data_IF_981944900710
#
_entry.id   IF_981944900710
#
_cell.length_a   1.000
_cell.length_b   1.000
_cell.length_c   1.000
_cell.angle_alpha   90.00
_cell.angle_beta   90.00
_cell.angle_gamma   90.00
#
_symmetry.space_group_name_H-M   'P 1'
#
loop_
_entity.id
_entity.type
_entity.pdbx_description
1 polymer ?
#
# COMPACT_ATOMS: atom_id res chain seq x y z
N UNK A 1 -34.81 13.60 -1.24
CA UNK A 1 -34.51 12.17 -0.75
C UNK A 1 -33.78 12.27 0.55
N UNK A 2 -33.96 11.16 0.77
CA UNK A 2 -32.71 11.22 2.24
C UNK A 2 -31.65 10.38 1.49
N UNK A 3 -29.98 10.42 2.01
CA UNK A 3 -28.98 10.01 1.43
C UNK A 3 -28.66 8.52 1.69
N UNK A 4 -28.39 8.05 1.00
CA UNK A 4 -28.19 6.53 1.40
C UNK A 4 -26.98 5.92 1.38
N UNK A 5 -26.48 5.32 2.27
CA UNK A 5 -24.96 4.73 2.33
C UNK A 5 -25.22 3.03 1.99
N UNK A 6 -23.83 2.99 1.25
CA UNK A 6 -23.72 1.46 0.90
C UNK A 6 -23.82 0.58 2.03
N UNK A 7 -24.36 -0.72 1.75
CA UNK A 7 -24.24 -1.70 2.18
C UNK A 7 -23.24 -3.19 1.39
N UNK A 8 -22.19 -3.09 2.18
CA UNK A 8 -21.65 -4.18 0.55
C UNK A 8 -20.79 -5.60 1.55
N UNK A 9 -20.33 -6.40 1.15
CA UNK A 9 -19.32 -7.19 1.49
C UNK A 9 -17.73 -7.00 1.00
N UNK A 10 -17.07 -7.29 2.36
CA UNK A 10 -15.69 -6.47 2.43
C UNK A 10 -15.34 -7.29 2.24
N UNK A 11 -13.52 -8.17 1.94
CA UNK A 11 -13.27 -9.03 1.94
C UNK A 11 -11.74 -9.11 2.76
N UNK A 12 -11.17 -9.36 3.76
CA UNK A 12 -9.52 -9.80 3.96
C UNK A 12 -8.80 -10.31 3.51
N UNK A 13 -7.99 -11.01 2.61
CA UNK A 13 -7.27 -12.07 2.25
C UNK A 13 -5.86 -12.16 2.97
N UNK A 14 -6.30 -13.81 3.52
CA UNK A 14 -5.09 -14.08 4.46
C UNK A 14 -4.05 -15.08 3.68
N UNK A 15 -2.87 -14.87 3.27
CA UNK A 15 -1.92 -15.77 2.28
C UNK A 15 -0.92 -15.28 2.25
N UNK A 16 0.29 -16.32 2.22
CA UNK A 16 1.44 -15.90 1.89
C UNK A 16 1.27 -15.73 0.27
N UNK A 17 2.73 -14.62 0.03
CA UNK A 17 3.09 -15.11 -1.50
C UNK A 17 3.68 -15.96 -1.90
N UNK A 18 3.89 -16.22 -2.82
CA UNK A 18 5.35 -17.05 -4.03
C UNK A 18 6.68 -16.43 -3.76
N UNK A 19 7.19 -16.83 -2.17
CA UNK A 19 8.27 -15.68 -2.36
C UNK A 19 9.21 -15.57 -2.74
N UNK A 20 9.87 -13.99 -2.89
CA UNK A 20 10.51 -13.48 -4.16
C UNK A 20 10.28 -14.16 -5.83
N UNK A 21 9.02 -14.40 -5.79
CA UNK A 21 8.79 -14.72 -7.39
C UNK A 21 6.75 -14.14 -7.79
N UNK A 22 7.56 -13.12 -8.44
CA UNK A 22 6.58 -12.03 -9.41
C UNK A 22 5.52 -12.15 -9.82
N UNK A 23 5.84 -13.42 -10.92
CA UNK A 23 4.88 -13.77 -11.37
C UNK A 23 3.66 -15.00 -10.92
N UNK A 24 4.10 -15.81 -10.16
CA UNK A 24 3.77 -16.84 -9.69
C UNK A 24 2.82 -16.14 -8.21
N UNK A 25 3.43 -15.28 -7.83
CA UNK A 25 2.72 -14.15 -6.34
C UNK A 25 1.43 -13.16 -7.36
N UNK A 26 1.45 -12.72 -8.62
CA UNK A 26 0.48 -11.80 -9.37
C UNK A 26 -0.24 -13.07 -9.77
N UNK A 27 0.08 -14.60 -10.50
CA UNK A 27 -1.40 -15.63 -10.35
C UNK A 27 -2.12 -15.80 -9.76
N UNK A 28 -1.62 -15.81 -8.28
CA UNK A 28 -2.11 -16.43 -6.80
C UNK A 28 -3.00 -15.14 -6.09
N UNK A 29 -2.16 -13.93 -6.40
CA UNK A 29 -3.24 -12.60 -6.46
C UNK A 29 -4.33 -12.30 -6.95
N UNK A 30 -4.50 -12.72 -8.76
CA UNK A 30 -5.37 -12.76 -9.68
C UNK A 30 -6.57 -13.78 -9.12
N UNK A 31 -5.98 -15.11 -8.56
CA UNK A 31 -6.92 -15.63 -8.23
C UNK A 31 -7.76 -15.54 -7.46
N UNK A 32 -7.37 -15.29 -6.12
CA UNK A 32 -8.11 -14.85 -4.86
C UNK A 32 -8.54 -13.80 -5.07
N UNK A 33 -8.24 -12.87 -5.68
CA UNK A 33 -9.23 -11.77 -6.42
C UNK A 33 -10.80 -12.04 -6.81
N UNK A 34 -10.29 -12.83 -7.62
CA UNK A 34 -11.67 -13.62 -8.50
C UNK A 34 -12.08 -14.62 -7.54
N UNK A 35 -12.28 -15.51 -6.66
CA UNK A 35 -12.36 -16.18 -5.37
C UNK A 35 -13.08 -14.81 -4.94
N UNK A 36 -12.38 -14.03 -4.36
CA UNK A 36 -13.44 -13.21 -3.69
C UNK A 36 -14.46 -12.48 -4.18
N UNK A 37 -14.17 -12.20 -5.55
CA UNK A 37 -15.35 -11.42 -6.28
C UNK A 37 -16.48 -12.57 -6.54
N UNK A 38 -16.20 -13.78 -6.35
CA UNK A 38 -17.25 -14.83 -6.50
C UNK A 38 -18.09 -14.73 -5.65
N UNK A 39 -17.70 -14.74 -4.21
CA UNK A 39 -18.34 -14.50 -2.91
C UNK A 39 -18.88 -13.75 -2.66
N UNK A 40 -19.21 -12.17 -3.84
CA UNK A 40 -19.87 -11.26 -3.39
C UNK A 40 -19.21 -9.99 -3.21
N UNK A 41 -17.75 -10.43 -2.34
CA UNK A 41 -16.89 -9.40 -2.34
C UNK A 41 -16.63 -8.14 -3.14
N UNK A 42 -17.09 -6.40 -2.30
CA UNK A 42 -17.03 -5.51 -3.11
C UNK A 42 -15.24 -4.40 -3.12
N UNK A 43 -14.88 -5.02 -1.75
CA UNK A 43 -13.74 -4.24 -1.32
C UNK A 43 -12.91 -5.53 -0.97
N UNK A 44 -11.58 -5.48 -1.59
CA UNK A 44 -10.87 -6.93 -1.17
C UNK A 44 -9.15 -6.34 -0.75
N UNK A 45 -9.19 -6.54 -0.11
CA UNK A 45 -7.59 -6.10 0.97
C UNK A 45 -6.60 -7.15 0.89
N UNK A 46 -5.34 -7.41 0.59
CA UNK A 46 -4.12 -8.00 0.18
C UNK A 46 -3.24 -7.59 1.66
N UNK A 47 -2.26 -8.02 1.91
CA UNK A 47 -1.15 -8.75 3.25
C UNK A 47 -0.41 -7.39 2.44
N UNK A 48 0.64 -6.54 3.52
CA UNK A 48 1.89 -5.87 3.19
C UNK A 48 2.69 -6.29 2.16
N UNK A 49 3.18 -6.10 0.86
CA UNK A 49 4.28 -6.60 0.00
C UNK A 49 3.73 -7.62 -0.33
N UNK A 50 3.05 -8.03 -0.85
CA UNK A 50 2.08 -9.25 -1.10
C UNK A 50 3.19 -10.22 -2.73
N UNK A 51 3.15 -8.61 -3.17
CA UNK A 51 3.84 -8.94 -4.87
C UNK A 51 5.73 -8.23 -4.48
N UNK A 52 6.42 -9.28 -4.43
CA UNK A 52 6.61 -10.99 -4.27
C UNK A 52 6.73 -11.18 -3.06
N UNK A 53 6.94 -10.37 -2.17
CA UNK A 53 7.25 -10.83 -0.60
C UNK A 53 7.31 -9.09 0.14
N UNK A 54 7.37 -9.03 1.25
CA UNK A 54 8.24 -8.39 2.72
C UNK A 54 9.46 -8.75 2.77
N UNK A 55 10.44 -7.79 3.02
CA UNK A 55 11.95 -8.04 3.32
C UNK A 55 11.94 -8.23 4.71
N UNK A 56 11.24 -9.85 4.70
CA UNK A 56 11.60 -10.12 6.44
C UNK A 56 12.69 -10.84 6.59
N UNK A 57 13.98 -11.02 5.63
CA UNK A 57 15.01 -11.51 6.18
C UNK A 57 15.83 -10.54 7.36
N UNK A 58 15.75 -9.69 7.18
CA UNK A 58 16.16 -8.42 7.91
C UNK A 58 16.02 -8.53 9.44
N UNK A 59 15.18 -9.79 10.03
CA UNK A 59 15.31 -9.74 11.04
C UNK A 59 16.19 -11.31 11.79
N UNK A 60 16.44 -11.89 10.71
CA UNK A 60 16.92 -13.20 10.93
C UNK A 60 18.74 -12.89 10.68
N UNK A 61 18.90 -12.28 9.68
CA UNK A 61 20.07 -12.11 8.88
C UNK A 61 20.74 -10.34 9.30
N UNK A 62 22.17 -10.12 9.21
CA UNK A 62 22.38 -8.74 9.24
C UNK A 62 22.37 -8.06 8.08
N UNK A 63 21.38 -6.87 8.11
CA UNK A 63 21.07 -6.35 6.93
C UNK A 63 22.07 -6.04 5.86
N UNK A 64 23.25 -6.04 6.13
CA UNK A 64 24.55 -5.92 5.30
C UNK A 64 25.63 -6.91 5.38
N UNK A 65 24.65 -7.88 5.56
CA UNK A 65 25.57 -9.39 5.34
C UNK A 65 25.08 -10.58 4.09
N UNK A 66 25.94 -11.11 3.61
CA UNK A 66 25.69 -11.45 2.43
C UNK A 66 24.38 -12.55 1.81
N UNK A 67 23.66 -12.68 2.86
CA UNK A 67 22.17 -13.13 2.28
C UNK A 67 21.55 -12.39 2.49
N UNK A 68 21.35 -11.61 3.19
CA UNK A 68 20.32 -10.32 2.90
C UNK A 68 20.44 -9.59 1.55
N UNK A 69 22.21 -9.49 1.46
CA UNK A 69 22.28 -8.55 0.10
C UNK A 69 21.15 -9.06 -0.98
N UNK A 70 21.46 -11.10 -1.45
CA UNK A 70 21.22 -11.93 -2.30
C UNK A 70 19.73 -11.89 -2.45
N UNK A 71 19.26 -11.75 -1.28
CA UNK A 71 17.81 -11.62 -1.01
C UNK A 71 17.37 -10.49 -1.21
N UNK A 72 17.83 -9.45 -1.01
CA UNK A 72 17.24 -7.90 -1.45
C UNK A 72 17.75 -7.67 -3.10
N UNK A 73 18.75 -8.47 -3.68
CA UNK A 73 19.11 -8.07 -5.11
C UNK A 73 17.63 -9.16 -6.11
N UNK A 74 17.53 -10.20 -5.49
CA UNK A 74 16.00 -11.28 -5.99
C UNK A 74 14.88 -10.45 -5.58
N UNK A 75 14.28 -9.66 -4.45
CA UNK A 75 13.12 -8.52 -4.46
C UNK A 75 13.73 -7.63 -5.37
N UNK A 76 14.79 -7.07 -5.61
CA UNK A 76 14.96 -5.67 -7.22
C UNK A 76 14.19 -6.49 -7.69
N UNK A 77 14.62 -8.12 -8.67
CA UNK A 77 14.58 -7.90 -9.73
C UNK A 77 12.87 -8.72 -9.88
N UNK A 78 12.64 -8.96 -8.61
CA UNK A 78 11.08 -9.19 -8.55
C UNK A 78 9.97 -8.24 -8.72
N UNK A 79 10.52 -7.36 -7.76
CA UNK A 79 9.59 -6.19 -7.26
C UNK A 79 9.25 -5.38 -8.96
N UNK A 80 7.53 -4.98 -8.73
CA UNK A 80 7.01 -4.32 -9.69
C UNK A 80 7.32 -2.99 -10.08
N UNK A 81 6.95 -2.56 -11.17
CA UNK A 81 6.61 -1.29 -12.21
C UNK A 81 5.52 -0.50 -12.07
N UNK A 82 5.46 0.45 -11.69
CA UNK A 82 3.75 1.27 -11.83
C UNK A 82 3.83 2.67 -12.49
N UNK A 83 3.03 2.23 -13.72
CA UNK A 83 2.77 0.81 -14.30
C UNK A 83 3.49 0.15 -15.07
N UNK A 84 2.82 -0.97 -14.91
CA UNK A 84 3.69 -2.17 -14.85
C UNK A 84 2.62 -3.46 -15.67
N UNK A 85 3.05 -4.60 -15.90
CA UNK A 85 2.66 -5.85 -16.38
C UNK A 85 1.72 -6.69 -15.47
N UNK A 86 1.96 -6.85 -14.50
CA UNK A 86 1.48 -7.07 -13.13
C UNK A 86 0.41 -6.15 -12.69
N UNK A 87 0.44 -5.16 -12.08
CA UNK A 87 -0.48 -4.28 -12.75
C UNK A 87 -1.66 -4.09 -13.00
N UNK A 88 -1.29 -4.66 -14.68
CA UNK A 88 -2.44 -4.80 -15.77
C UNK A 88 -3.68 -6.18 -15.41
N UNK A 89 -2.28 -6.97 -14.87
CA UNK A 89 -2.79 -8.61 -14.65
C UNK A 89 -3.53 -8.17 -13.26
N UNK A 90 -3.34 -7.33 -12.47
CA UNK A 90 -4.56 -6.84 -10.84
C UNK A 90 -5.35 -6.08 -11.74
N UNK A 91 -5.49 -5.25 -12.68
CA UNK A 91 -6.78 -4.73 -13.24
C UNK A 91 -7.56 -5.42 -13.76
N UNK A 92 -7.01 -6.24 -14.03
CA UNK A 92 -8.19 -7.49 -15.54
C UNK A 92 -9.01 -8.68 -14.29
N UNK A 93 -8.09 -8.79 -13.25
CA UNK A 93 -8.64 -9.39 -12.28
C UNK A 93 -9.49 -8.60 -11.36
N UNK A 94 -9.31 -7.14 -11.12
CA UNK A 94 -10.50 -6.49 -10.19
C UNK A 94 -11.77 -6.30 -10.73
N UNK A 95 -11.55 -6.08 -12.10
CA UNK A 95 -12.84 -6.33 -13.18
C UNK A 95 -13.61 -6.87 -13.29
N UNK A 96 -12.89 -8.70 -13.73
CA UNK A 96 -13.69 -9.35 -13.22
C UNK A 96 -14.44 -10.04 -12.16
N UNK A 97 -13.95 -9.40 -11.30
CA UNK A 97 -14.40 -10.06 -9.53
C UNK A 97 -15.29 -8.48 -9.45
N UNK A 98 -15.59 -7.20 -10.39
CA UNK A 98 -16.57 -6.19 -10.28
C UNK A 98 -16.01 -5.60 -8.82
N UNK A 99 -15.04 -5.89 -7.98
CA UNK A 99 -14.41 -5.34 -7.03
C UNK A 99 -13.07 -4.50 -6.99
N UNK A 100 -13.42 -3.07 -5.51
CA UNK A 100 -12.16 -2.55 -5.18
C UNK A 100 -11.07 -3.13 -4.64
N UNK A 101 -9.73 -3.48 -5.38
CA UNK A 101 -9.04 -3.73 -4.70
C UNK A 101 -7.70 -3.04 -4.15
N UNK A 102 -7.17 -3.76 -2.60
CA UNK A 102 -6.09 -2.64 -2.43
C UNK A 102 -5.12 -3.91 -2.01
N UNK A 103 -3.85 -3.75 -2.83
CA UNK A 103 -2.68 -4.82 -2.71
C UNK A 103 -1.52 -4.09 -2.49
N UNK A 104 -0.60 -5.19 -1.53
CA UNK A 104 0.55 -5.25 -1.39
C UNK A 104 1.55 -5.30 -2.24
N UNK A 105 2.49 -4.42 -2.15
CA UNK A 105 3.53 -4.52 -3.66
C UNK A 105 4.89 -4.17 -3.31
N UNK A 106 6.04 -4.69 -3.37
CA UNK A 106 6.88 -4.37 -3.87
C UNK A 106 7.40 -3.29 -4.94
N UNK A 107 7.49 -1.91 -5.18
CA UNK A 107 7.36 -1.07 -6.20
C UNK A 107 9.14 -0.41 -6.31
N UNK A 108 9.47 -1.03 -7.48
CA UNK A 108 10.69 -0.38 -8.32
C UNK A 108 10.16 1.04 -9.18
N UNK A 109 11.48 1.59 -8.91
CA UNK A 109 11.90 2.70 -10.12
C UNK A 109 11.96 2.51 -11.36
N UNK A 110 11.68 2.98 -12.43
CA UNK A 110 11.64 2.38 -13.77
C UNK A 110 13.13 3.44 -14.04
N UNK A 111 13.64 4.36 -13.34
CA UNK A 111 14.52 5.40 -14.05
C UNK A 111 15.76 5.48 -13.08
N UNK A 112 15.68 4.25 -11.95
CA UNK A 112 16.77 4.14 -10.65
C UNK A 112 17.72 2.68 -10.58
N UNK A 113 18.14 2.33 -10.59
CA UNK A 113 18.46 1.26 -9.99
C UNK A 113 19.01 1.00 -8.72
N UNK A 114 18.05 -0.06 -7.56
CA UNK A 114 18.21 0.08 -6.52
C UNK A 114 17.24 0.66 -5.59
N UNK A 115 16.31 1.91 -6.42
CA UNK A 115 15.44 2.39 -5.63
C UNK A 115 14.07 1.67 -5.38
N UNK A 116 13.43 1.17 -4.18
CA UNK A 116 12.17 0.47 -4.09
C UNK A 116 11.66 1.20 -3.07
N UNK A 117 10.18 1.39 -2.79
CA UNK A 117 9.08 1.31 -2.29
C UNK A 117 8.26 0.08 -1.57
N UNK A 118 7.84 0.21 -0.17
CA UNK A 118 6.94 -0.89 -0.13
C UNK A 118 5.17 0.20 -0.28
N UNK A 119 4.20 -0.10 -1.27
CA UNK A 119 3.38 0.57 -1.82
C UNK A 119 2.44 -0.64 -1.66
N UNK A 120 1.29 0.08 -1.34
CA UNK A 120 -0.40 -0.25 -1.43
C UNK A 120 -0.95 0.59 -3.26
N UNK A 121 -1.60 -0.17 -3.94
CA UNK A 121 -1.78 -0.02 -5.14
C UNK A 121 -3.92 -0.52 -4.25
N UNK A 122 -4.38 0.93 -5.30
CA UNK A 122 -5.79 0.45 -5.45
C UNK A 122 -6.47 0.50 -7.10
N UNK A 123 -7.25 -0.48 -6.82
CA UNK A 123 -7.62 -0.60 -7.90
C UNK A 123 -8.94 -0.68 -8.42
N UNK A 124 -9.75 0.01 -9.34
CA UNK A 124 -11.30 0.21 -9.28
C UNK A 124 -12.06 -1.19 -10.32
N UNK A 125 -13.37 -1.34 -9.74
CA UNK A 125 -14.26 -2.44 -10.07
C UNK A 125 -14.44 -2.50 -11.80
N UNK A 126 -13.87 -1.32 -11.98
CA UNK A 126 -14.02 -1.35 -13.40
C UNK A 126 -12.19 -1.62 -14.50
N UNK A 127 -11.68 -2.10 -13.58
CA UNK A 127 -10.21 -2.20 -13.85
C UNK A 127 -9.13 -0.96 -13.81
N UNK A 128 -9.47 0.37 -13.13
CA UNK A 128 -8.83 1.39 -13.54
C UNK A 128 -7.47 1.25 -12.17
N UNK A 129 -6.94 1.64 -12.29
CA UNK A 129 -5.84 1.81 -11.54
C UNK A 129 -6.40 3.16 -10.95
N UNK A 130 -6.60 3.69 -9.78
CA UNK A 130 -7.08 4.61 -8.84
C UNK A 130 -5.49 5.50 -8.26
N UNK A 131 -4.35 4.93 -7.93
CA UNK A 131 -3.78 5.42 -7.70
C UNK A 131 -2.62 4.36 -6.26
N UNK A 132 -2.13 5.03 -5.55
CA UNK A 132 -0.87 4.36 -4.66
C UNK A 132 -0.87 5.08 -3.30
N UNK A 133 -0.36 4.39 -2.73
CA UNK A 133 0.35 4.83 -1.03
C UNK A 133 1.28 4.28 -0.86
N UNK A 134 2.32 5.00 -0.75
CA UNK A 134 4.09 5.01 -0.53
C UNK A 134 4.09 4.56 0.78
N UNK A 135 4.65 3.77 1.74
CA UNK A 135 4.87 3.73 3.15
C UNK A 135 5.64 4.73 3.67
N UNK A 136 5.36 5.57 4.62
CA UNK A 136 5.81 7.08 4.79
C UNK A 136 7.25 6.76 4.99
N UNK A 137 7.51 5.85 6.16
CA UNK A 137 8.34 5.25 6.87
C UNK A 137 8.47 3.84 6.93
N UNK A 138 9.30 3.44 5.97
CA UNK A 138 9.42 1.79 6.09
C UNK A 138 10.61 1.45 7.99
N UNK A 139 10.20 0.50 8.51
CA UNK A 139 9.92 -0.12 9.67
C UNK A 139 11.65 -0.38 10.19
N UNK A 140 12.35 -0.05 11.25
CA UNK A 140 13.84 -0.83 11.17
C UNK A 140 14.39 -1.25 10.06
N UNK A 141 14.70 -2.76 9.81
CA UNK A 141 15.40 -3.28 8.79
C UNK A 141 14.99 -3.13 7.60
N UNK A 142 13.81 -3.30 7.14
CA UNK A 142 12.95 -2.57 6.06
C UNK A 142 13.73 -1.37 5.43
N UNK A 143 14.66 -0.80 6.07
CA UNK A 143 15.21 0.78 5.81
C UNK A 143 16.29 0.51 4.62
N UNK A 144 16.97 -1.35 5.00
CA UNK A 144 18.14 -1.22 4.31
C UNK A 144 17.78 -1.78 2.83
N UNK A 145 16.26 -1.65 2.65
CA UNK A 145 15.52 -2.24 1.28
C UNK A 145 14.83 -1.14 0.66
N UNK A 146 13.40 -0.44 1.33
CA UNK A 146 12.69 0.46 1.24
C UNK A 146 12.95 2.05 1.04
N UNK A 147 12.81 2.68 0.56
CA UNK A 147 13.18 4.41 0.69
C UNK A 147 11.53 4.68 1.06
N UNK A 148 11.53 5.57 1.91
CA UNK A 148 10.60 6.65 2.91
C UNK A 148 9.85 7.28 1.34
N UNK A 149 7.96 7.02 1.61
CA UNK A 149 7.48 7.47 0.78
C UNK A 149 7.38 9.02 1.21
N UNK A 150 6.21 9.39 0.65
CA UNK A 150 6.16 10.82 0.75
C UNK A 150 4.68 11.74 0.96
N UNK A 151 3.92 12.62 1.49
CA UNK A 151 2.94 12.87 2.04
C UNK A 151 2.17 12.86 0.37
N UNK A 152 2.42 13.06 -0.72
CA UNK A 152 1.24 13.34 -2.24
C UNK A 152 0.63 11.99 -1.97
N UNK A 153 1.01 10.72 -1.97
CA UNK A 153 0.56 9.60 -1.80
C UNK A 153 -0.68 8.98 -0.75
N UNK A 154 -0.56 9.79 0.54
CA UNK A 154 -1.19 9.73 1.70
C UNK A 154 -2.35 10.28 1.42
N UNK A 155 -3.59 9.57 1.34
CA UNK A 155 -4.92 10.28 0.93
C UNK A 155 -5.88 9.26 0.61
N UNK A 156 -7.30 9.93 1.27
CA UNK A 156 -8.63 8.95 0.89
C UNK A 156 -8.33 8.86 -0.72
N UNK A 157 -9.42 7.24 -0.94
CA UNK A 157 -10.03 7.22 -2.80
C UNK A 157 -11.42 7.41 -2.88
N UNK A 158 -11.77 8.67 -3.17
CA UNK A 158 -13.38 8.12 -3.45
C UNK A 158 -14.11 7.52 -3.99
N UNK A 159 -14.92 6.68 -3.35
CA UNK A 159 -15.44 5.58 -4.62
C UNK A 159 -16.65 5.54 -4.19
N UNK A 160 -17.65 4.57 -5.28
CA UNK A 160 -18.56 4.67 -5.24
C UNK A 160 -19.28 3.22 -3.68
N UNK A 161 -18.50 1.92 -3.52
CA UNK A 161 -18.46 1.71 -2.33
C UNK A 161 -18.08 2.64 -0.86
N UNK A 162 -17.91 4.08 -1.08
CA UNK A 162 -17.48 4.80 -0.11
C UNK A 162 -16.05 5.34 -0.09
N UNK A 163 -15.49 6.60 0.74
CA UNK A 163 -13.75 6.93 0.83
C UNK A 163 -13.00 5.43 1.12
N UNK A 164 -12.00 5.14 0.66
CA UNK A 164 -11.08 3.93 1.08
C UNK A 164 -9.83 5.12 1.17
N UNK A 165 -9.04 4.44 1.94
CA UNK A 165 -7.89 4.66 2.61
C UNK A 165 -6.87 3.66 3.23
N UNK A 166 -5.73 3.61 2.67
CA UNK A 166 -4.94 2.48 3.39
C UNK A 166 -3.66 2.69 3.72
N UNK A 167 -2.99 1.67 4.92
CA UNK A 167 -1.89 2.45 5.23
C UNK A 167 -0.87 0.88 5.48
N UNK A 168 0.22 0.71 6.06
CA UNK A 168 1.08 -0.74 5.83
C UNK A 168 1.65 -0.97 7.43
N UNK A 169 1.48 -1.97 8.26
CA UNK A 169 2.25 -2.32 8.81
C UNK A 169 1.75 -1.47 10.10
N UNK A 170 2.99 -0.66 11.20
CA UNK A 170 3.64 -0.16 11.73
C UNK A 170 2.84 1.57 11.86
N UNK A 171 3.09 1.50 10.42
CA UNK A 171 1.78 3.07 10.06
C UNK A 171 0.15 3.45 10.57
N UNK A 172 0.09 2.26 10.80
CA UNK A 172 -1.39 2.16 11.73
C UNK A 172 -1.53 2.59 12.70
N UNK A 173 -0.49 2.56 13.49
CA UNK A 173 -0.21 3.06 14.87
C UNK A 173 0.39 4.32 14.98
N UNK A 174 0.73 5.10 13.83
CA UNK A 174 0.77 6.72 13.69
C UNK A 174 0.12 7.92 14.09
N UNK A 175 -0.49 8.19 15.11
CA UNK A 175 -1.59 8.77 15.26
C UNK A 175 -2.06 10.35 14.45
N UNK A 176 -0.99 10.89 13.53
CA UNK A 176 -0.82 12.05 12.83
C UNK A 176 -1.53 11.39 11.38
N UNK A 177 -0.99 10.23 11.19
CA UNK A 177 -1.40 9.21 9.98
C UNK A 177 -2.60 9.22 9.77
N UNK A 178 -3.38 8.84 11.01
CA UNK A 178 -5.09 8.37 11.16
C UNK A 178 -5.48 9.86 11.42
N UNK A 179 -4.80 10.40 11.87
CA UNK A 179 -5.92 11.70 12.04
C UNK A 179 -5.88 12.51 10.53
N UNK A 180 -5.01 12.66 9.63
CA UNK A 180 -4.95 13.11 8.29
C UNK A 180 -6.19 12.03 7.73
N UNK A 181 -6.47 10.89 7.63
CA UNK A 181 -7.10 10.01 6.92
C UNK A 181 -8.30 10.11 7.37
N UNK A 182 -8.35 10.33 8.90
CA UNK A 182 -9.49 10.86 9.57
C UNK A 182 -10.36 12.06 9.19
N UNK A 183 -9.49 12.84 9.29
CA UNK A 183 -9.71 14.44 8.41
C UNK A 183 -10.36 14.48 6.92
N UNK A 184 -9.54 13.17 6.30
CA UNK A 184 -10.33 13.64 4.76
C UNK A 184 -11.56 12.40 4.17
N UNK A 185 -12.01 11.86 5.52
CA UNK A 185 -13.01 11.56 5.53
C UNK A 185 -12.99 9.89 5.11
N UNK A 186 -12.24 8.90 5.50
CA UNK A 186 -12.08 7.50 5.33
C UNK A 186 -13.87 7.37 6.29
N UNK A 187 -13.99 5.64 5.31
CA UNK A 187 -14.89 5.20 5.91
C UNK A 187 -14.46 3.49 5.75
N UNK A 188 -13.50 3.20 4.84
CA UNK A 188 -13.29 1.96 4.80
C UNK A 188 -11.46 2.04 4.69
N UNK A 189 -10.80 1.40 5.95
CA UNK A 189 -9.39 1.71 5.93
C UNK A 189 -8.67 0.25 5.83
N UNK A 190 -8.18 -0.09 4.62
CA UNK A 190 -7.59 -1.26 3.99
C UNK A 190 -5.83 -1.29 4.88
N UNK A 191 -5.66 -2.09 6.60
CA UNK A 191 -4.74 -1.98 6.71
C UNK A 191 -3.51 -3.62 6.20
N UNK A 192 -3.15 -3.28 5.58
CA UNK A 192 -2.02 -4.48 5.68
C UNK A 192 -0.54 -4.45 6.42
N UNK A 193 -0.48 -6.06 6.52
CA UNK A 193 0.69 -6.28 7.75
C UNK A 193 1.21 -7.56 6.96
N UNK A 194 2.82 -7.51 7.06
CA UNK A 194 3.55 -8.67 6.95
C UNK A 194 3.00 -9.65 7.29
N UNK A 195 4.12 -11.19 7.22
CA UNK A 195 3.95 -12.39 7.54
C UNK A 195 4.21 -12.90 9.17
N UNK A 196 5.46 -11.98 9.50
CA UNK A 196 5.80 -12.10 10.69
C UNK A 196 6.88 -11.44 11.52
N UNK A 197 6.34 -10.59 12.81
CA UNK A 197 7.15 -9.62 13.74
C UNK A 197 6.66 -9.70 14.42
N UNK A 198 7.91 -9.44 15.55
CA UNK A 198 7.52 -9.25 16.60
C UNK A 198 8.14 -10.76 17.69
N UNK A 199 7.63 -11.08 18.49
CA UNK A 199 8.03 -12.09 19.26
C UNK A 199 7.24 -12.65 20.25
N UNK A 200 7.72 -14.56 20.64
CA UNK A 200 6.53 -15.30 21.12
C UNK A 200 5.65 -14.84 22.22
N UNK A 201 6.26 -13.75 23.07
CA UNK A 201 5.94 -13.19 24.29
C UNK A 201 4.69 -11.65 23.86
N UNK A 202 4.89 -11.51 22.77
CA UNK A 202 4.04 -10.34 22.25
C UNK A 202 3.81 -10.77 20.37
N UNK A 203 3.51 -11.38 20.30
CA UNK A 203 3.37 -11.74 18.86
C UNK A 203 2.58 -10.86 17.91
N UNK A 204 2.70 -10.70 16.23
CA UNK A 204 1.89 -9.57 15.69
C UNK A 204 0.53 -9.71 15.97
N UNK A 205 -0.27 -10.81 15.91
CA UNK A 205 -1.66 -10.73 16.09
C UNK A 205 -1.87 -9.87 17.16
N UNK A 206 -1.39 -9.56 18.06
CA UNK A 206 -1.49 -8.67 19.50
C UNK A 206 -1.17 -7.05 18.12
N UNK A 207 -0.46 -6.73 17.85
CA UNK A 207 0.00 -5.62 17.45
C UNK A 207 -0.96 -5.13 16.25
N UNK A 208 -1.67 -6.17 15.85
CA UNK A 208 -2.84 -6.38 14.68
C UNK A 208 -4.06 -5.39 14.83
N UNK A 209 -4.19 -6.52 16.11
CA UNK A 209 -5.79 -6.23 16.81
C UNK A 209 -5.64 -4.77 17.28
N UNK A 210 -4.17 -4.52 18.27
CA UNK A 210 -4.69 -2.92 19.35
C UNK A 210 -4.37 -1.81 18.06
N UNK A 211 -3.76 -1.80 16.55
CA UNK A 211 -4.01 -1.21 15.86
C UNK A 211 -5.18 -1.08 14.74
N UNK A 212 -5.87 -2.39 14.71
CA UNK A 212 -7.17 -2.23 14.20
C UNK A 212 -8.38 -1.51 14.65
N UNK A 213 -8.07 -2.00 16.10
CA UNK A 213 -9.40 -1.56 17.05
C UNK A 213 -8.99 0.31 17.47
N UNK A 214 -7.65 0.75 17.43
CA UNK A 214 -7.22 2.05 17.46
C UNK A 214 -7.49 3.28 16.16
N UNK A 215 -7.87 2.27 15.17
CA UNK A 215 -8.04 2.82 13.85
C UNK A 215 -9.04 3.70 14.08
N UNK A 216 -10.32 2.24 14.47
CA UNK A 216 -11.82 2.57 14.11
C UNK A 216 -12.28 3.51 15.01
N UNK A 217 -11.20 2.84 16.26
CA UNK A 217 -12.00 4.18 17.81
C UNK A 217 -11.77 5.74 17.20
N UNK A 218 -10.71 5.61 16.33
CA UNK A 218 -10.30 7.56 16.30
C UNK A 218 -11.14 7.81 14.86
N UNK A 219 -10.65 6.78 13.61
CA UNK A 219 -11.57 7.31 12.50
C UNK A 219 -13.10 7.33 12.18
N UNK A 220 -13.60 6.44 13.10
CA UNK A 220 -14.88 5.80 13.02
C UNK A 220 -15.17 4.76 11.54
N UNK A 221 -14.46 4.75 10.85
CA UNK A 221 -14.20 3.54 9.81
C UNK A 221 -14.28 2.04 9.92
N UNK A 222 -14.89 1.54 9.07
CA UNK A 222 -14.49 0.14 9.13
C UNK A 222 -12.94 -0.21 8.59
N UNK A 223 -12.17 -1.40 9.13
CA UNK A 223 -11.06 -1.70 9.23
C UNK A 223 -10.72 -3.00 8.62
N UNK A 224 -10.18 -2.97 7.52
CA UNK A 224 -10.13 -4.34 6.87
C UNK A 224 -8.59 -4.79 7.24
N UNK A 225 -8.17 -5.12 8.12
CA UNK A 225 -6.93 -5.87 8.29
C UNK A 225 -6.77 -7.39 7.78
N UNK A 226 -5.90 -7.11 6.78
CA UNK A 226 -5.33 -8.52 5.82
C UNK A 226 -3.83 -8.57 6.31
N UNK A 227 -3.37 -9.93 6.94
CA UNK A 227 -2.22 -10.43 7.28
C UNK A 227 -1.40 -11.50 6.37
N UNK A 228 -0.29 -11.55 6.02
CA UNK A 228 0.08 -12.59 5.51
C UNK A 228 0.85 -13.76 6.63
N UNK A 229 1.10 -14.67 5.53
CA UNK A 229 1.46 -16.14 6.46
C UNK A 229 2.60 -16.42 6.12
N UNK A 230 3.33 -17.65 6.78
CA UNK A 230 4.59 -17.87 6.05
C UNK A 230 4.37 -19.39 5.00
N UNK A 231 4.95 -19.45 4.03
CA UNK A 231 5.36 -20.83 2.93
C UNK A 231 6.77 -21.15 3.38
N UNK A 232 6.43 -22.60 3.16
CA UNK A 232 7.74 -23.67 2.63
C UNK A 232 9.50 -22.99 2.06
N UNK A 233 8.51 -22.16 0.74
CA UNK A 233 9.84 -21.88 -0.02
C UNK A 233 10.43 -20.27 0.24
N UNK A 234 9.40 -19.51 1.31
CA UNK A 234 10.04 -18.34 2.01
C UNK A 234 11.66 -19.11 3.52
N UNK A 235 11.02 -20.43 3.86
CA UNK A 235 11.97 -20.75 4.91
C UNK A 235 13.25 -20.96 4.31
N UNK A 236 12.92 -21.71 3.14
CA UNK A 236 14.07 -22.67 2.81
C UNK A 236 15.26 -21.63 2.03
N UNK A 237 14.99 -20.63 1.91
CA UNK A 237 15.32 -19.72 0.64
C UNK A 237 16.20 -18.22 1.90
N UNK A 238 15.50 -18.51 3.02
CA UNK A 238 16.06 -17.39 3.76
C UNK A 238 17.24 -18.72 4.45
N UNK A 239 17.69 -19.45 4.26
CA UNK A 239 18.84 -20.25 5.00
C UNK A 239 19.02 -19.61 6.49
N UNK A 240 17.46 -20.28 7.29
CA UNK A 240 17.49 -20.17 8.72
C UNK A 240 17.80 -21.30 9.59
N UNK A 241 18.69 -20.44 10.60
CA UNK A 241 18.93 -21.86 11.64
C UNK A 241 17.90 -22.19 12.18
N UNK A 242 17.89 -23.66 12.86
CA UNK A 242 16.80 -24.54 12.98
C UNK A 242 16.09 -23.53 14.18
N UNK A 243 16.98 -22.68 14.96
CA UNK A 243 16.15 -22.11 16.18
C UNK A 243 15.03 -21.23 15.25
N UNK A 244 15.59 -20.51 15.08
CA UNK A 244 14.63 -19.06 13.48
C UNK A 244 14.09 -19.83 12.81
N UNK A 245 13.75 -21.09 12.05
CA UNK A 245 12.65 -21.87 11.92
C UNK A 245 11.54 -21.94 12.70
N UNK A 246 12.08 -22.75 13.87
CA UNK A 246 10.87 -23.22 15.05
C UNK A 246 10.75 -22.26 14.96
N UNK A 247 11.35 -20.72 15.56
CA UNK A 247 10.38 -19.74 15.77
C UNK A 247 9.69 -18.92 14.89
N UNK A 248 9.71 -19.04 13.66
CA UNK A 248 8.78 -18.17 12.22
C UNK A 248 7.89 -19.50 12.19
N UNK A 249 7.96 -20.81 12.27
CA UNK A 249 7.27 -21.95 11.75
C UNK A 249 5.89 -22.01 13.28
N UNK A 250 6.03 -21.25 14.34
CA UNK A 250 5.46 -21.06 15.21
C UNK A 250 3.26 -20.54 15.22
N UNK A 251 2.34 -21.21 15.23
CA UNK A 251 1.12 -20.87 14.77
C UNK A 251 1.11 -19.29 14.81
N UNK A 252 1.72 -18.64 16.58
CA UNK A 252 0.76 -17.70 16.94
C UNK A 252 1.97 -16.37 16.55
N UNK A 253 2.85 -16.36 15.72
CA UNK A 253 3.95 -15.35 15.09
C UNK A 253 2.78 -15.24 13.76
N UNK A 254 2.62 -15.41 12.54
CA UNK A 254 1.69 -14.61 11.80
C UNK A 254 0.06 -15.22 11.45
N UNK A 255 -0.09 -14.51 10.78
CA UNK A 255 -1.85 -14.44 10.25
C UNK A 255 -2.58 -13.82 11.28
N UNK A 256 -3.96 -13.65 11.60
CA UNK A 256 -4.37 -12.78 12.68
C UNK A 256 -5.49 -11.54 11.30
N UNK A 257 -6.07 -11.91 10.65
CA UNK A 257 -6.52 -11.12 9.65
C UNK A 257 -8.15 -10.63 10.27
N UNK A 258 -8.64 -9.63 10.33
CA UNK A 258 -9.57 -9.33 11.13
C UNK A 258 -10.27 -8.01 10.54
N UNK A 259 -11.86 -8.15 10.48
CA UNK A 259 -12.29 -7.17 10.08
C UNK A 259 -13.28 -6.42 11.14
N UNK A 260 -12.94 -5.40 11.23
CA UNK A 260 -13.55 -4.41 12.87
C UNK A 260 -14.38 -3.46 12.03
N UNK A 261 -15.61 -2.73 13.26
CA UNK A 261 -16.49 -1.73 12.88
C UNK A 261 -16.47 -0.87 13.25
N UNK A 262 -17.10 0.48 13.28
CA UNK A 262 -16.52 1.82 13.48
C UNK A 262 -16.69 2.43 14.94
N UNK A 263 -16.94 1.15 15.96
CA UNK A 263 -17.41 0.79 17.35
C UNK A 263 -16.48 0.17 17.71
N UNK A 264 -15.17 -0.10 16.76
CA UNK A 264 -14.36 -0.71 17.59
C UNK A 264 -14.65 -2.35 17.47
N UNK A 265 -15.70 -3.14 17.35
CA UNK A 265 -15.87 -4.28 17.61
C UNK A 265 -15.68 -5.22 16.51
N UNK A 266 -14.92 -6.16 16.86
CA UNK A 266 -14.21 -7.19 15.72
C UNK A 266 -15.57 -7.88 15.13
N UNK A 267 -15.63 -7.91 13.99
CA UNK A 267 -17.08 -8.51 13.27
C UNK A 267 -16.84 -10.07 12.43
N UNK A 268 -15.41 -10.01 11.96
CA UNK A 268 -14.78 -11.00 11.54
C UNK A 268 -13.72 -11.53 11.96
N UNK A 269 -12.84 -12.43 12.02
CA UNK A 269 -11.61 -13.02 12.72
C UNK A 269 -11.49 -12.63 14.16
N UNK A 270 -10.18 -12.79 14.85
CA UNK A 270 -8.85 -12.87 14.01
C UNK A 270 -8.68 -14.06 13.54
N UNK A 271 -7.95 -14.78 12.29
CA UNK A 271 -7.98 -15.80 11.38
C UNK A 271 -6.89 -16.26 12.18
N UNK A 272 -6.68 -17.77 12.21
CA UNK A 272 -5.13 -18.17 12.93
C UNK A 272 -4.06 -18.21 12.07
N UNK A 273 -3.48 -18.94 11.43
CA UNK A 273 -1.87 -19.11 10.81
C UNK A 273 -2.49 -19.80 9.38
N UNK A 274 -3.46 -20.06 9.04
CA UNK A 274 -4.03 -20.78 7.80
C UNK A 274 -4.55 -19.37 6.82
N UNK A 275 -4.20 -20.21 5.74
CA UNK A 275 -4.19 -19.13 4.12
C UNK A 275 -6.19 -19.44 4.19
N UNK A 276 -6.46 -18.64 4.06
CA UNK A 276 -7.98 -17.99 3.25
C UNK A 276 -8.64 -16.73 3.23
N UNK A 277 -9.71 -16.50 3.12
CA UNK A 277 -10.32 -15.26 2.75
C UNK A 277 -11.28 -15.10 3.79
N UNK A 278 -11.25 -13.71 4.82
CA UNK A 278 -12.85 -13.91 5.55
C UNK A 278 -13.12 -12.38 5.59
N UNK A 279 -14.81 -12.83 5.16
CA UNK A 279 -15.26 -12.11 4.99
C UNK A 279 -16.53 -11.18 6.25
N UNK A 280 -16.80 -10.10 5.93
CA UNK A 280 -17.93 -9.35 6.10
C UNK A 280 -18.85 -8.59 5.42
N UNK A 281 -20.31 -8.63 5.81
CA UNK A 281 -21.35 -7.61 5.82
C UNK A 281 -21.04 -6.22 6.56
N UNK A 282 -20.90 -5.19 5.54
CA UNK A 282 -20.94 -4.04 6.32
C UNK A 282 -22.20 -2.91 5.61
N UNK A 283 -22.44 -1.90 6.59
CA UNK A 283 -23.24 -1.02 6.21
C UNK A 283 -22.43 0.03 6.81
N UNK A 284 -22.28 1.22 5.83
CA UNK A 284 -21.59 2.31 5.99
C UNK A 284 -22.33 3.35 6.80
N UNK A 285 -23.79 3.27 6.92
CA UNK A 285 -24.32 3.99 7.84
C UNK A 285 -24.16 4.28 9.32
N UNK A 286 -23.51 3.13 9.69
CA UNK A 286 -22.72 3.22 11.02
C UNK A 286 -22.11 3.92 11.62
N UNK A 287 -20.96 4.31 10.60
CA UNK A 287 -19.78 4.97 10.51
C UNK A 287 -20.55 6.61 10.49
N UNK A 288 -21.39 7.15 10.00
CA UNK A 288 -22.20 7.67 10.72
C UNK A 288 -22.63 8.22 12.24
N UNK A 289 -23.23 6.74 12.26
CA UNK A 289 -24.18 6.75 13.68
C UNK A 289 -23.04 6.93 14.56
N UNK A 290 -21.42 6.55 15.00
CA UNK A 290 -20.61 6.57 15.50
C UNK A 290 -19.73 7.69 15.66
N UNK A 291 -20.05 8.65 14.38
CA UNK A 291 -19.03 9.96 14.29
C UNK A 291 -20.23 10.59 14.98
N UNK A 292 -21.87 10.92 15.12
CA UNK A 292 -22.75 11.35 15.59
C UNK A 292 -22.46 11.61 17.20
N UNK A 293 -21.16 10.42 17.88
CA UNK A 293 -20.55 10.93 19.20
C UNK A 293 -19.51 11.68 19.41
N UNK A 294 -18.53 11.15 18.17
CA UNK A 294 -17.47 11.43 18.58
C UNK A 294 -17.01 11.77 17.11
N UNK A 295 -16.76 12.81 17.16
CA UNK A 295 -16.16 12.99 15.54
C UNK A 295 -15.04 13.49 15.83
N UNK A 296 -13.84 12.96 15.60
CA UNK A 296 -12.62 14.23 15.68
C UNK A 296 -12.10 14.59 14.68
N UNK A 297 -12.81 14.86 13.56
CA UNK A 297 -12.68 15.30 12.43
C UNK A 297 -13.48 16.72 12.23
N UNK A 298 -14.37 16.86 12.98
CA UNK A 298 -15.85 17.55 13.38
C UNK A 298 -15.75 18.29 14.57
N UNK A 299 -16.81 17.97 15.03
CA UNK A 299 -17.55 18.56 16.16
C UNK A 299 -16.99 17.99 17.71
N UNK A 300 -16.17 17.30 18.13
CA UNK A 300 -15.37 16.89 18.71
C UNK A 300 -13.60 16.88 18.85
N UNK A 301 -13.45 17.99 18.01
CA UNK A 301 -12.53 18.76 17.84
C UNK A 301 -12.48 20.42 18.07
N UNK A 302 -10.62 20.54 18.42
CA UNK A 302 -10.73 21.74 18.85
C UNK A 302 -9.47 22.16 17.91
N UNK A 303 -9.99 22.89 16.40
CA UNK A 303 -9.27 23.39 15.61
C UNK A 303 -8.88 24.66 16.01
N UNK A 304 -9.26 25.12 16.77
CA UNK A 304 -8.27 26.59 17.55
C UNK A 304 -6.80 25.83 18.34
N UNK A 305 -6.65 24.76 19.01
CA UNK A 305 -5.70 24.47 19.13
C UNK A 305 -5.19 23.44 18.71
N UNK A 306 -5.74 22.23 18.25
CA UNK A 306 -4.99 21.46 17.38
C UNK A 306 -5.12 21.45 15.74
N UNK A 307 -3.83 21.50 15.38
CA UNK A 307 -3.97 21.64 13.59
C UNK A 307 -3.00 20.65 12.82
N UNK A 308 -3.60 19.97 12.40
CA UNK A 308 -2.77 18.67 11.50
C UNK A 308 -1.90 19.69 9.60
N UNK A 309 -0.80 19.59 10.05
CA UNK A 309 -0.44 20.37 8.39
C UNK A 309 -0.02 18.92 7.90
N UNK A 310 -0.03 18.62 6.27
CA UNK A 310 0.30 17.67 5.76
C UNK A 310 1.30 18.42 4.81
N UNK A 311 2.87 18.20 4.38
CA UNK A 311 3.43 18.46 2.94
C UNK A 311 2.94 17.24 2.38
N UNK A 312 2.29 17.79 0.78
CA UNK A 312 1.77 17.13 0.12
C UNK A 312 2.80 17.47 -1.43
N UNK A 313 4.18 17.81 -1.41
CA UNK A 313 5.08 17.63 -2.28
C UNK A 313 6.07 16.59 -1.53
N UNK A 314 6.13 16.09 -3.22
CA UNK A 314 7.07 14.87 -3.46
C UNK A 314 8.54 15.47 -3.93
N UNK A 315 9.76 15.72 -2.99
CA UNK A 315 10.62 16.59 -3.04
C UNK A 315 11.39 15.59 -4.11
N UNK A 316 11.99 15.93 -5.30
CA UNK A 316 13.01 15.60 -6.39
C UNK A 316 14.27 15.28 -5.47
N UNK A 317 15.04 14.61 -6.50
CA UNK A 317 16.58 14.46 -6.07
C UNK A 317 17.03 15.69 -6.64
N UNK A 318 17.02 16.19 -7.46
CA UNK A 318 17.29 17.35 -8.24
C UNK A 318 16.62 18.04 -9.23
N UNK A 319 16.72 19.67 -9.21
CA UNK A 319 16.22 20.42 -9.86
C UNK A 319 17.30 20.70 -11.04
N UNK A 320 16.82 21.03 -12.20
CA UNK A 320 17.81 21.95 -13.06
C UNK A 320 17.17 23.53 -13.27
N UNK A 321 18.65 23.61 -13.11
CA UNK A 321 18.43 25.54 -12.47
C UNK A 321 19.45 25.62 -14.15
N UNK A 322 18.70 26.45 -14.83
CA UNK A 322 18.56 27.05 -16.05
C UNK A 322 18.98 28.75 -15.64
N UNK A 323 20.26 29.44 -15.73
CA UNK A 323 20.84 30.50 -15.52
C UNK A 323 20.13 31.40 -16.96
N UNK A 324 19.82 32.49 -16.66
CA UNK A 324 19.46 33.56 -17.78
C UNK A 324 19.73 33.21 -19.35
N UNK A 325 20.96 33.15 -19.18
CA UNK A 325 21.80 32.94 -20.73
C UNK A 325 22.02 31.76 -21.01
N UNK A 326 21.40 30.36 -20.91
CA UNK A 326 21.52 28.99 -21.81
C UNK A 326 20.22 29.00 -22.95
N UNK A 327 20.10 29.62 -23.48
CA UNK A 327 19.43 28.88 -24.75
C UNK A 327 19.74 28.09 -25.07
N UNK A 328 18.84 26.59 -25.08
CA UNK A 328 19.61 25.40 -25.37
C UNK A 328 19.72 25.47 -26.62
N UNK A 329 21.09 25.51 -27.35
CA UNK A 329 21.03 24.84 -28.79
C UNK A 329 20.76 22.85 -29.15
N UNK A 330 19.66 22.95 -29.64
CA UNK A 330 19.89 21.32 -30.16
C UNK A 330 20.53 21.54 -31.37
N UNK A 331 21.63 20.69 -30.71
CA UNK A 331 22.36 20.45 -31.83
C UNK A 331 21.57 18.86 -32.56
N UNK A 332 21.55 19.08 -33.52
CA UNK A 332 20.49 17.86 -34.81
C UNK A 332 21.73 17.23 -35.36
N UNK A 333 22.50 16.38 -35.23
CA UNK A 333 23.25 15.54 -36.49
C UNK A 333 22.51 15.13 -37.47
N UNK A 334 22.37 15.66 -38.17
CA UNK A 334 22.16 15.63 -39.64
C UNK A 334 23.19 14.49 -40.40
N UNK A 335 22.71 13.23 -40.35
CA UNK A 335 23.56 12.34 -41.26
C UNK A 335 22.82 12.68 -42.87
N UNK A 336 23.88 13.73 -43.30
CA UNK A 336 23.49 13.77 -44.21
C UNK A 336 25.09 14.48 -45.32
N UNK A 337 25.84 13.81 -46.12
CA UNK A 337 26.80 14.62 -46.55
C UNK A 337 25.94 15.51 -48.15
N UNK A 338 26.14 16.87 -47.59
CA UNK A 338 25.75 17.88 -48.64
C UNK A 338 26.14 19.45 -48.22
N UNK A 339 27.15 20.04 -48.48
CA UNK A 339 27.15 21.52 -48.23
C UNK A 339 26.01 22.25 -48.59
N UNK A 340 26.05 23.00 -47.15
CA UNK A 340 25.45 24.65 -47.45
C UNK A 340 24.06 24.93 -47.09
N UNK A 341 24.58 25.51 -45.59
CA UNK A 341 23.27 26.49 -44.96
C UNK A 341 22.32 25.73 -43.62
N UNK A 342 22.76 26.36 -42.71
CA UNK A 342 22.68 26.31 -41.66
C UNK A 342 21.32 27.26 -41.04
N UNK A 343 20.05 26.68 -41.35
CA UNK A 343 19.10 27.66 -40.93
C UNK A 343 18.68 28.03 -39.30
N UNK A 344 19.14 28.71 -38.75
CA UNK A 344 18.93 29.05 -37.53
C UNK A 344 17.40 29.80 -37.41
N UNK A 345 16.67 28.54 -36.08
CA UNK A 345 15.25 28.75 -36.26
C UNK A 345 15.35 28.95 -34.40
N UNK A 346 15.04 30.18 -34.02
CA UNK A 346 14.61 30.45 -32.79
C UNK A 346 12.92 29.91 -32.43
N UNK A 347 13.09 29.56 -31.68
CA UNK A 347 11.95 28.75 -31.05
C UNK A 347 12.01 29.58 -29.62
N UNK A 348 10.92 30.90 -29.57
CA UNK A 348 10.31 32.10 -28.64
C UNK A 348 9.61 31.25 -28.20
N UNK A 349 9.82 30.44 -27.20
CA UNK A 349 8.74 30.11 -26.04
C UNK A 349 8.32 31.05 -24.95
N UNK A 350 7.56 32.05 -25.05
CA UNK A 350 6.65 32.79 -23.92
C UNK A 350 5.96 31.96 -23.42
N UNK A 351 6.60 31.61 -21.52
CA UNK A 351 5.44 31.49 -20.86
C UNK A 351 4.55 32.44 -20.48
N UNK A 352 3.33 32.71 -20.64
CA UNK A 352 2.76 33.73 -19.69
C UNK A 352 1.40 33.08 -19.88
N UNK A 353 0.58 32.05 -19.08
CA UNK A 353 -0.85 32.26 -19.03
C UNK A 353 -0.84 31.20 -17.51
N UNK A 354 -0.60 31.89 -16.38
CA UNK A 354 -1.49 31.62 -15.24
C UNK A 354 -2.72 32.33 -14.96
N UNK A 355 -3.79 31.96 -15.70
CA UNK A 355 -5.15 32.18 -14.17
C UNK A 355 -6.12 31.66 -14.85
N UNK A 356 -6.83 31.17 -14.25
CA UNK A 356 -8.34 31.08 -14.46
C UNK A 356 -8.88 29.38 -14.99
N UNK A 357 -8.69 28.43 -14.05
CA UNK A 357 -10.28 27.93 -13.94
C UNK A 357 -9.79 26.47 -12.47
#
# INVERSE_FOLDING_TARGET
>A
MSEKFPQLKVAAVQASPVFLDKDQSTSKACKLIRDAGSNGAKVIVFPEGFIPTHPVWYHFHAGTGSIATKLSMELFKNSVTIPGPEVNELCKAARDAKAYVVMGVCEKLSNTIGTMYNTQIFIGPDGRYLGKHQKIMPTVGERFVHKDGYGDTLKVFNTESGPISGLMCSENSNPLAIMALTAEGTRIHAMAWPNHWGTLSRPMREYVKIASLNFAQVSKAFVISACSTVDERMIEMMQLTSEQEQFIRDPVISGGSMIVAPDSQIIAGPMGDEEGILYADIDLQECVKHKLHHDFSGHYNREDILQLYINRDAPKLYNEYFGKSDTKKDFVCSDSDDDKNCCEQEINVNDNQLDNC
#
